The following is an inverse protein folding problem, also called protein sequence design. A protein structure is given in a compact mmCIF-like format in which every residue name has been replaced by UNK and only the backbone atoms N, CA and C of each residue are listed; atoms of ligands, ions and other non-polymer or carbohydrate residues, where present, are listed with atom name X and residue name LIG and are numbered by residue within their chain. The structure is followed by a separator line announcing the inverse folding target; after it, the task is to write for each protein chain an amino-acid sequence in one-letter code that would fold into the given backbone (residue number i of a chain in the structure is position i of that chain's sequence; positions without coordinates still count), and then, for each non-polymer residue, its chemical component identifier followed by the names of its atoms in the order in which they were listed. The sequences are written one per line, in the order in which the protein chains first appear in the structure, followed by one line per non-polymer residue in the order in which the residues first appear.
data_IF_969287976707
#
_entry.id   IF_969287976707
#
_cell.length_a   1.000
_cell.length_b   1.000
_cell.length_c   1.000
_cell.angle_alpha   90.00
_cell.angle_beta   90.00
_cell.angle_gamma   90.00
#
_symmetry.space_group_name_H-M   'P 1'
#
loop_
_entity.id
_entity.type
_entity.pdbx_description
1 polymer ?
#
# COMPACT_ATOMS: atom_id res chain seq x y z
N UNK A 1 -26.62 -30.72 47.94
CA UNK A 1 -27.06 -31.19 46.46
C UNK A 1 -26.90 -30.25 45.75
N UNK A 2 -25.66 -30.44 44.32
CA UNK A 2 -25.69 -29.06 43.90
C UNK A 2 -26.80 -29.15 42.38
N UNK A 3 -27.32 -27.97 42.39
CA UNK A 3 -28.22 -27.91 40.87
C UNK A 3 -27.50 -27.86 39.48
N UNK A 4 -28.17 -27.39 38.83
CA UNK A 4 -27.59 -27.88 37.58
C UNK A 4 -27.03 -26.07 37.25
N UNK A 5 -26.04 -26.10 36.41
CA UNK A 5 -25.83 -24.32 35.71
C UNK A 5 -26.60 -23.83 34.75
N UNK A 6 -27.10 -22.97 34.73
CA UNK A 6 -27.78 -22.07 33.54
C UNK A 6 -27.39 -22.82 32.11
N UNK A 7 -26.60 -22.96 31.80
CA UNK A 7 -25.60 -23.24 30.58
C UNK A 7 -26.38 -24.82 30.42
N UNK A 8 -26.30 -25.72 31.60
CA UNK A 8 -26.85 -27.01 31.25
C UNK A 8 -28.96 -27.30 31.07
N UNK A 9 -29.06 -26.18 31.90
CA UNK A 9 -30.49 -25.75 31.93
C UNK A 9 -31.02 -25.57 29.93
N UNK A 10 -30.05 -24.80 29.63
CA UNK A 10 -30.31 -24.20 27.89
C UNK A 10 -30.14 -25.12 27.67
N UNK A 11 -28.99 -26.42 27.64
CA UNK A 11 -28.95 -27.30 26.70
C UNK A 11 -30.17 -28.26 27.02
N UNK A 12 -30.31 -28.81 27.86
CA UNK A 12 -31.27 -29.46 28.44
C UNK A 12 -32.82 -29.43 27.70
N UNK A 13 -33.09 -27.82 27.69
CA UNK A 13 -34.29 -26.84 27.02
C UNK A 13 -34.05 -27.42 25.39
N UNK A 14 -33.42 -27.40 24.79
CA UNK A 14 -32.79 -27.11 23.34
C UNK A 14 -32.87 -28.90 23.05
N UNK A 15 -33.06 -29.68 23.62
CA UNK A 15 -32.74 -30.90 23.72
C UNK A 15 -31.51 -31.64 23.20
N UNK A 16 -30.72 -30.78 23.37
CA UNK A 16 -29.06 -31.37 22.68
C UNK A 16 -28.67 -32.19 23.68
N UNK A 17 -29.33 -34.04 23.50
CA UNK A 17 -28.79 -34.82 23.75
C UNK A 17 -27.30 -35.05 23.50
N UNK A 18 -26.71 -34.49 22.05
CA UNK A 18 -25.30 -34.92 21.53
C UNK A 18 -23.96 -34.82 22.74
N UNK A 19 -24.17 -34.31 24.21
CA UNK A 19 -22.93 -34.12 25.01
C UNK A 19 -23.33 -35.24 26.30
N UNK A 20 -22.41 -36.11 26.34
CA UNK A 20 -22.47 -37.25 27.51
C UNK A 20 -22.59 -36.78 28.44
N UNK A 21 -21.80 -35.38 28.74
CA UNK A 21 -22.31 -34.73 30.28
C UNK A 21 -23.32 -34.70 30.81
N UNK A 22 -24.71 -34.02 29.62
CA UNK A 22 -25.90 -33.85 30.04
C UNK A 22 -26.74 -35.48 30.00
N UNK A 23 -26.38 -36.56 30.33
CA UNK A 23 -27.10 -37.52 30.09
C UNK A 23 -28.11 -37.85 31.96
N UNK A 24 -27.03 -37.39 32.94
CA UNK A 24 -27.91 -37.06 34.27
C UNK A 24 -28.76 -35.57 34.14
N UNK A 25 -28.74 -34.77 33.31
CA UNK A 25 -29.10 -33.53 33.71
C UNK A 25 -30.84 -33.58 33.79
N UNK A 26 -31.43 -34.58 32.64
CA UNK A 26 -33.12 -34.42 32.40
C UNK A 26 -33.40 -35.30 33.56
N UNK A 27 -32.63 -36.70 34.20
CA UNK A 27 -33.17 -36.98 35.43
C UNK A 27 -33.15 -36.30 37.14
N UNK A 28 -32.39 -35.12 36.69
CA UNK A 28 -32.04 -34.51 37.68
C UNK A 28 -33.04 -33.33 37.82
N UNK A 29 -33.14 -32.79 36.83
CA UNK A 29 -34.52 -31.61 36.61
C UNK A 29 -35.72 -32.74 37.00
N UNK A 30 -35.82 -33.80 36.38
CA UNK A 30 -37.37 -34.79 37.09
C UNK A 30 -37.29 -34.79 38.40
N UNK A 31 -36.20 -35.13 39.25
CA UNK A 31 -36.23 -35.19 40.43
C UNK A 31 -35.68 -34.04 41.32
N UNK A 32 -35.55 -32.46 40.74
CA UNK A 32 -35.26 -31.36 41.68
C UNK A 32 -36.23 -29.97 41.63
N UNK A 33 -37.23 -29.70 42.48
CA UNK A 33 -38.14 -29.02 42.25
C UNK A 33 -37.64 -27.32 42.11
N UNK A 34 -36.32 -27.45 42.64
CA UNK A 34 -35.58 -25.68 42.16
C UNK A 34 -35.18 -25.47 40.54
N UNK A 35 -34.65 -27.19 40.37
CA UNK A 35 -34.26 -26.73 38.60
C UNK A 35 -35.34 -26.88 37.82
N UNK A 36 -36.68 -27.42 38.21
CA UNK A 36 -37.39 -28.08 37.51
C UNK A 36 -38.41 -26.02 37.39
N UNK A 37 -38.42 -25.21 38.66
CA UNK A 37 -38.65 -24.22 38.44
C UNK A 37 -38.25 -22.93 37.60
N UNK A 38 -36.83 -23.21 37.68
CA UNK A 38 -35.95 -22.49 36.74
C UNK A 38 -36.05 -22.65 35.42
N UNK A 39 -36.39 -23.69 35.01
CA UNK A 39 -36.50 -24.33 33.64
C UNK A 39 -37.94 -24.11 32.78
N UNK A 40 -38.74 -23.59 33.97
CA UNK A 40 -40.32 -23.08 33.76
C UNK A 40 -39.88 -21.29 33.59
N UNK A 41 -39.21 -21.10 34.34
CA UNK A 41 -39.14 -19.60 34.11
C UNK A 41 -38.20 -19.52 32.13
N UNK A 42 -37.42 -19.90 32.20
CA UNK A 42 -36.90 -19.94 30.58
C UNK A 42 -37.98 -20.03 29.92
N UNK A 43 -38.82 -21.33 30.18
CA UNK A 43 -39.57 -21.68 29.47
C UNK A 43 -40.81 -20.00 29.02
N UNK A 44 -41.08 -19.59 30.22
CA UNK A 44 -42.05 -18.99 30.14
C UNK A 44 -41.56 -17.51 29.65
N UNK A 45 -40.06 -16.88 29.67
CA UNK A 45 -39.53 -16.28 28.92
C UNK A 45 -39.35 -16.04 27.42
N UNK A 46 -39.36 -17.43 27.11
CA UNK A 46 -39.20 -18.13 25.56
C UNK A 46 -40.70 -17.50 24.80
N UNK A 47 -41.32 -17.97 25.65
CA UNK A 47 -42.99 -17.87 25.13
C UNK A 47 -43.20 -16.43 25.12
N UNK A 48 -42.95 -15.28 25.70
CA UNK A 48 -43.23 -13.92 26.14
C UNK A 48 -42.18 -13.44 24.79
N UNK A 49 -41.05 -14.10 24.78
CA UNK A 49 -40.20 -13.83 23.05
C UNK A 49 -40.80 -13.54 22.07
N UNK A 50 -41.53 -14.72 21.93
CA UNK A 50 -42.42 -15.11 20.91
C UNK A 50 -43.61 -14.68 20.58
N UNK A 51 -43.85 -14.39 21.70
CA UNK A 51 -45.53 -13.25 21.77
C UNK A 51 -45.05 -11.68 21.73
N UNK A 52 -43.82 -11.22 21.02
CA UNK A 52 -44.12 -9.99 20.63
C UNK A 52 -44.31 -10.04 19.56
N UNK A 53 -44.45 -8.88 19.21
CA UNK A 53 -45.46 -8.12 17.74
C UNK A 53 -44.62 -8.73 17.10
N UNK A 54 -45.09 -9.52 15.59
CA UNK A 54 -43.83 -9.47 14.85
C UNK A 54 -44.09 -8.38 13.78
N UNK A 55 -43.13 -7.26 14.09
CA UNK A 55 -42.87 -6.27 13.04
C UNK A 55 -42.63 -7.20 11.73
N UNK A 56 -43.55 -6.94 10.74
CA UNK A 56 -43.69 -7.13 9.49
C UNK A 56 -42.87 -5.82 8.75
N UNK A 57 -41.12 -6.39 8.07
CA UNK A 57 -40.88 -5.28 7.66
C UNK A 57 -41.60 -4.44 6.37
N UNK A 58 -41.84 -3.51 6.19
CA UNK A 58 -42.39 -3.08 5.32
C UNK A 58 -41.98 -3.40 3.87
N UNK A 59 -43.08 -3.52 2.95
CA UNK A 59 -42.86 -4.34 1.65
C UNK A 59 -41.80 -4.25 0.60
N UNK A 60 -41.04 -2.92 0.95
CA UNK A 60 -40.22 -2.06 -0.14
C UNK A 60 -38.53 -2.54 0.92
N UNK A 61 -38.37 -2.89 1.76
CA UNK A 61 -36.64 -3.04 2.21
C UNK A 61 -36.55 -4.42 1.80
N UNK A 62 -37.25 -5.46 1.01
CA UNK A 62 -36.85 -6.71 0.65
C UNK A 62 -36.30 -6.46 -1.12
N UNK A 63 -37.03 -5.75 -2.00
CA UNK A 63 -36.47 -5.63 -3.01
C UNK A 63 -34.95 -4.29 -2.86
N UNK A 64 -35.10 -3.72 -2.43
CA UNK A 64 -33.37 -2.70 -2.08
C UNK A 64 -32.67 -3.60 -1.68
N UNK A 65 -32.68 -4.52 -0.57
CA UNK A 65 -31.85 -5.37 -0.27
C UNK A 65 -31.31 -6.65 -1.59
N UNK A 66 -32.28 -6.74 -2.14
CA UNK A 66 -31.85 -7.69 -3.51
C UNK A 66 -31.08 -6.88 -5.10
N UNK A 67 -31.63 -5.58 -4.67
CA UNK A 67 -30.89 -4.78 -5.71
C UNK A 67 -29.36 -4.38 -5.41
N UNK A 68 -29.49 -4.31 -3.97
CA UNK A 68 -28.20 -4.36 -3.72
C UNK A 68 -26.79 -5.49 -3.67
N UNK A 69 -27.29 -6.37 -3.11
CA UNK A 69 -27.09 -7.64 -3.90
C UNK A 69 -26.82 -7.97 -5.16
N UNK A 70 -27.44 -7.46 -6.21
CA UNK A 70 -27.02 -8.00 -7.30
C UNK A 70 -26.10 -7.22 -7.94
N UNK A 71 -26.08 -5.88 -7.34
CA UNK A 71 -24.95 -4.72 -7.55
C UNK A 71 -23.48 -5.64 -7.11
N UNK A 72 -23.65 -6.32 -6.04
CA UNK A 72 -22.33 -6.22 -5.65
C UNK A 72 -21.88 -7.30 -6.54
N UNK A 73 -22.34 -8.15 -6.64
CA UNK A 73 -22.32 -9.75 -7.23
C UNK A 73 -21.86 -9.31 -8.93
N UNK A 74 -22.60 -8.02 -9.46
CA UNK A 74 -22.70 -7.33 -10.79
C UNK A 74 -21.11 -7.26 -10.46
N UNK A 75 -20.78 -6.07 -9.89
CA UNK A 75 -19.45 -5.78 -9.94
C UNK A 75 -18.22 -6.14 -9.70
N UNK A 76 -18.32 -7.31 -8.99
CA UNK A 76 -17.81 -8.73 -8.78
C UNK A 76 -17.29 -9.12 -10.08
N UNK A 77 -17.89 -9.31 -10.84
CA UNK A 77 -18.25 -9.82 -12.25
C UNK A 77 -17.46 -8.97 -13.34
N UNK A 78 -17.32 -7.96 -13.30
CA UNK A 78 -17.36 -6.77 -13.66
C UNK A 78 -15.19 -6.35 -13.55
N UNK A 79 -15.25 -6.20 -11.96
CA UNK A 79 -13.57 -6.44 -11.64
C UNK A 79 -13.11 -7.89 -12.30
N UNK A 80 -13.54 -9.32 -12.41
CA UNK A 80 -12.87 -10.00 -12.58
C UNK A 80 -12.70 -10.08 -14.13
N UNK A 81 -13.35 -9.77 -14.78
CA UNK A 81 -13.63 -9.14 -16.20
C UNK A 81 -12.08 -8.30 -16.59
N UNK A 82 -12.67 -7.63 -15.97
CA UNK A 82 -11.30 -6.13 -15.99
C UNK A 82 -10.16 -6.46 -15.95
N UNK A 83 -9.93 -7.52 -14.69
CA UNK A 83 -8.62 -7.73 -14.34
C UNK A 83 -8.19 -8.65 -15.66
N UNK A 84 -8.97 -9.27 -15.91
CA UNK A 84 -8.35 -10.78 -17.43
C UNK A 84 -7.83 -10.05 -18.48
N UNK A 85 -8.53 -8.51 -19.23
CA UNK A 85 -8.08 -7.57 -20.05
C UNK A 85 -7.08 -7.06 -19.41
N UNK A 86 -6.34 -6.50 -18.42
CA UNK A 86 -5.29 -5.74 -18.16
C UNK A 86 -4.60 -6.67 -18.23
N UNK A 87 -4.48 -8.08 -17.58
CA UNK A 87 -2.76 -8.56 -17.49
C UNK A 87 -2.47 -8.88 -18.92
N UNK A 88 -3.54 -8.75 -19.68
CA UNK A 88 -3.32 -9.13 -21.55
C UNK A 88 -2.24 -8.76 -21.69
N UNK A 89 -2.86 -7.06 -21.79
CA UNK A 89 -2.50 -6.22 -22.08
C UNK A 89 -0.94 -5.57 -21.23
N UNK A 90 -0.66 -5.59 -19.99
CA UNK A 90 0.27 -5.93 -19.48
C UNK A 90 1.44 -6.67 -19.68
N UNK A 91 1.00 -8.01 -19.93
CA UNK A 91 1.66 -9.06 -20.35
C UNK A 91 2.38 -8.63 -21.79
N UNK A 92 1.59 -7.92 -22.47
CA UNK A 92 2.10 -7.65 -23.93
C UNK A 92 3.39 -6.77 -23.91
N UNK A 93 2.94 -5.53 -23.14
CA UNK A 93 4.00 -4.55 -22.75
C UNK A 93 5.36 -4.93 -21.93
N UNK A 94 5.43 -6.02 -21.05
CA UNK A 94 6.14 -6.39 -20.52
C UNK A 94 7.16 -7.13 -21.58
N UNK A 95 6.21 -8.11 -22.34
CA UNK A 95 7.27 -9.00 -23.47
C UNK A 95 7.94 -7.89 -24.15
N UNK A 96 7.33 -6.59 -24.59
CA UNK A 96 8.24 -5.75 -25.63
C UNK A 96 9.16 -4.76 -24.78
N UNK A 97 9.25 -4.11 -23.68
CA UNK A 97 9.68 -3.42 -22.40
C UNK A 97 11.01 -4.57 -22.25
N UNK A 98 10.41 -5.88 -21.51
CA UNK A 98 11.71 -6.67 -20.85
C UNK A 98 12.48 -7.16 -22.17
N UNK A 99 11.78 -7.34 -23.23
CA UNK A 99 12.99 -7.32 -24.56
C UNK A 99 14.65 -6.61 -24.56
N UNK A 100 13.91 -5.18 -24.67
CA UNK A 100 14.78 -4.23 -24.17
C UNK A 100 15.54 -3.77 -23.19
N UNK A 101 15.64 -4.13 -21.71
CA UNK A 101 15.89 -4.46 -20.53
C UNK A 101 17.03 -5.51 -20.64
N UNK A 102 16.51 -7.01 -21.11
CA UNK A 102 17.68 -7.78 -21.25
C UNK A 102 18.65 -7.25 -22.57
N UNK A 103 18.19 -7.04 -23.03
CA UNK A 103 19.13 -6.63 -24.70
C UNK A 103 19.38 -5.11 -24.44
N UNK A 104 19.99 -4.48 -23.59
CA UNK A 104 19.99 -2.85 -24.20
C UNK A 104 20.96 -2.99 -25.43
N UNK A 105 20.57 -1.63 -26.36
CA UNK A 105 21.83 -1.16 -27.14
C UNK A 105 22.91 -0.88 -26.37
N UNK A 106 24.54 -1.42 -26.78
CA UNK A 106 25.21 -0.75 -26.05
C UNK A 106 25.08 0.17 -26.77
N UNK A 107 24.91 1.72 -26.20
CA UNK A 107 24.57 3.12 -27.15
C UNK A 107 25.95 3.31 -27.24
N UNK A 108 26.53 3.60 -28.07
CA UNK A 108 27.63 4.33 -28.70
C UNK A 108 28.29 5.41 -27.36
N UNK A 109 29.54 5.36 -27.38
CA UNK A 109 30.10 6.43 -26.10
C UNK A 109 29.65 7.64 -26.33
N UNK A 110 29.78 8.00 -27.96
CA UNK A 110 29.21 9.47 -28.29
C UNK A 110 27.28 9.74 -27.19
N UNK A 111 26.51 8.60 -27.98
CA UNK A 111 25.20 8.43 -27.17
C UNK A 111 24.99 8.71 -25.48
N UNK A 112 26.04 8.31 -24.43
CA UNK A 112 26.17 7.81 -23.72
C UNK A 112 26.51 9.16 -23.01
N UNK A 113 27.84 10.14 -23.55
CA UNK A 113 28.07 11.46 -23.88
C UNK A 113 26.99 12.10 -24.07
N UNK A 114 26.36 12.43 -25.08
CA UNK A 114 25.33 12.97 -25.23
C UNK A 114 24.06 13.26 -24.01
N UNK A 115 23.71 11.68 -23.77
CA UNK A 115 22.44 11.28 -22.70
C UNK A 115 23.08 11.95 -21.26
N UNK A 116 23.98 12.07 -21.25
CA UNK A 116 24.90 12.73 -19.96
C UNK A 116 24.88 14.18 -19.57
N UNK A 117 25.09 14.78 -20.76
CA UNK A 117 24.97 16.25 -20.90
C UNK A 117 23.53 17.04 -20.79
N UNK A 118 23.00 16.12 -21.90
CA UNK A 118 21.51 16.57 -21.59
C UNK A 118 20.65 16.38 -20.14
N UNK A 119 20.93 15.10 -19.63
CA UNK A 119 20.82 15.23 -17.86
C UNK A 119 20.75 15.99 -17.01
N UNK A 120 22.38 16.59 -17.31
CA UNK A 120 22.91 17.46 -16.56
C UNK A 120 22.44 18.88 -16.81
N UNK A 121 22.14 19.54 -18.01
CA UNK A 121 21.60 20.54 -18.37
C UNK A 121 20.13 20.42 -17.99
N UNK A 122 19.56 19.36 -17.73
CA UNK A 122 17.88 19.19 -16.72
C UNK A 122 17.96 19.76 -15.43
N UNK A 123 19.17 19.37 -14.88
CA UNK A 123 19.41 19.26 -13.63
C UNK A 123 19.48 20.63 -13.19
N UNK A 124 20.33 21.71 -13.61
CA UNK A 124 21.07 22.77 -14.02
C UNK A 124 19.56 23.92 -14.35
N UNK A 125 18.70 23.47 -15.38
CA UNK A 125 17.36 24.13 -15.06
C UNK A 125 16.35 24.15 -13.99
N UNK A 126 16.51 23.06 -13.95
CA UNK A 126 15.63 22.62 -12.10
C UNK A 126 16.19 23.37 -11.31
N UNK A 127 17.59 23.06 -10.75
CA UNK A 127 18.31 24.16 -9.80
C UNK A 127 18.39 26.09 -10.10
N UNK A 128 17.90 26.23 -11.69
CA UNK A 128 17.87 27.76 -11.72
C UNK A 128 16.60 28.33 -11.64
N UNK A 129 15.40 26.97 -11.85
CA UNK A 129 14.28 27.35 -11.38
C UNK A 129 13.96 27.54 -10.17
N UNK A 130 14.83 26.80 -8.94
CA UNK A 130 14.64 27.25 -7.61
C UNK A 130 15.12 28.79 -7.10
N UNK A 131 14.25 29.20 -6.26
CA UNK A 131 14.73 30.45 -5.68
C UNK A 131 15.02 30.04 -4.41
N UNK A 132 16.83 29.79 -4.25
CA UNK A 132 17.72 29.75 -2.84
C UNK A 132 17.05 31.21 -1.98
N UNK A 133 16.51 32.38 -2.71
CA UNK A 133 16.89 33.80 -1.66
C UNK A 133 15.22 33.99 -0.81
N UNK A 134 14.76 33.07 -1.27
CA UNK A 134 13.53 32.76 0.26
C UNK A 134 13.50 31.83 1.49
N UNK A 135 14.62 31.22 1.73
CA UNK A 135 14.89 30.32 2.57
C UNK A 135 16.14 30.22 3.55
N UNK A 136 15.81 30.67 5.21
CA UNK A 136 17.35 30.27 6.11
C UNK A 136 17.80 28.82 5.89
N UNK A 137 18.98 29.07 5.16
CA UNK A 137 19.32 27.11 5.35
C UNK A 137 19.76 27.06 6.60
N UNK A 138 19.90 25.73 7.38
CA UNK A 138 21.04 25.59 8.27
C UNK A 138 22.05 25.71 8.36
N UNK A 139 23.14 25.73 9.09
CA UNK A 139 24.39 25.95 9.13
C UNK A 139 25.48 24.61 8.73
N UNK A 140 24.46 23.57 9.11
CA UNK A 140 25.22 22.02 8.70
C UNK A 140 25.02 21.67 7.20
N UNK A 141 23.66 21.91 6.72
CA UNK A 141 23.34 22.20 5.11
C UNK A 141 23.66 22.77 4.24
N UNK A 142 24.12 24.48 4.93
CA UNK A 142 24.64 24.93 4.17
C UNK A 142 26.23 24.65 3.76
N UNK A 143 26.39 23.90 4.67
CA UNK A 143 28.37 23.45 4.44
C UNK A 143 28.20 22.21 3.92
N UNK A 144 27.03 21.32 3.70
CA UNK A 144 27.29 20.40 2.60
C UNK A 144 26.78 20.77 1.40
N UNK A 145 25.90 21.75 1.24
CA UNK A 145 25.96 22.36 -0.62
C UNK A 145 27.11 23.18 -0.62
N UNK A 146 28.21 23.60 0.40
CA UNK A 146 29.04 24.40 -0.50
C UNK A 146 30.39 23.24 -0.58
N UNK A 147 30.60 21.89 -0.13
CA UNK A 147 31.08 20.82 -0.43
C UNK A 147 30.47 19.54 -1.68
N UNK A 148 29.38 20.19 -2.10
CA UNK A 148 28.97 19.64 -3.34
C UNK A 148 29.56 20.34 -4.84
N UNK A 149 29.02 21.72 -4.43
CA UNK A 149 29.60 22.75 -5.25
C UNK A 149 30.93 23.23 -5.49
N UNK A 150 31.98 22.71 -4.65
CA UNK A 150 33.28 22.43 -4.90
C UNK A 150 33.71 21.32 -5.66
N UNK A 151 33.14 20.35 -5.18
CA UNK A 151 33.11 18.86 -5.99
C UNK A 151 32.66 19.53 -7.76
N UNK A 152 31.27 19.73 -7.95
CA UNK A 152 30.96 20.54 -9.17
C UNK A 152 32.41 21.12 -9.95
N UNK A 153 32.38 22.63 -9.45
CA UNK A 153 33.82 22.58 -9.72
C UNK A 153 35.04 21.94 -10.16
N UNK A 154 35.40 21.09 -9.41
CA UNK A 154 36.70 20.22 -9.90
C UNK A 154 36.26 19.48 -11.02
N UNK A 155 35.21 18.75 -10.79
CA UNK A 155 35.00 18.09 -12.47
C UNK A 155 34.63 18.61 -13.08
N UNK A 156 33.90 20.06 -13.28
CA UNK A 156 33.79 21.19 -14.60
C UNK A 156 35.32 21.23 -14.95
N UNK A 157 36.77 21.85 -14.29
CA UNK A 157 37.88 21.75 -14.51
C UNK A 157 38.24 20.45 -15.46
N UNK A 158 38.08 19.45 -14.79
CA UNK A 158 38.70 18.44 -15.15
C UNK A 158 38.01 17.90 -16.58
N UNK A 159 36.82 18.34 -16.82
CA UNK A 159 36.09 18.44 -18.21
C UNK A 159 36.86 19.31 -19.07
N UNK A 160 37.25 20.35 -18.74
CA UNK A 160 38.34 21.30 -19.63
C UNK A 160 39.21 20.82 -19.78
N UNK A 161 39.97 20.19 -19.28
CA UNK A 161 41.32 18.88 -19.20
C UNK A 161 41.03 18.03 -20.22
N UNK A 162 39.64 17.68 -20.27
CA UNK A 162 39.57 16.12 -20.95
C UNK A 162 39.41 16.58 -22.51
N UNK A 163 38.90 18.02 -22.45
CA UNK A 163 38.78 18.37 -23.66
C UNK A 163 40.28 18.27 -24.69
N UNK A 164 40.81 18.68 -24.04
CA UNK A 164 42.07 18.51 -24.47
C UNK A 164 42.97 17.03 -25.31
N UNK A 165 42.49 16.11 -24.83
CA UNK A 165 42.76 14.80 -25.07
C UNK A 165 42.57 14.13 -26.86
N UNK A 166 42.91 12.92 -27.49
CA UNK A 166 42.86 12.73 -28.12
C UNK A 166 41.30 11.78 -28.91
N UNK A 167 40.88 11.74 -29.59
CA UNK A 167 39.45 12.06 -29.47
C UNK A 167 38.75 10.53 -28.78
N UNK A 168 39.63 9.48 -29.47
CA UNK A 168 38.90 7.96 -28.26
C UNK A 168 39.02 8.03 -26.99
N UNK A 169 40.07 8.95 -26.42
CA UNK A 169 40.09 9.00 -24.79
C UNK A 169 39.44 10.17 -24.52
N UNK A 170 39.24 11.12 -25.30
CA UNK A 170 38.19 11.89 -24.66
C UNK A 170 36.67 11.67 -24.33
N UNK A 171 36.26 11.09 -25.68
CA UNK A 171 34.89 11.00 -25.39
C UNK A 171 34.43 9.82 -24.25
N UNK A 172 35.60 8.57 -23.66
CA UNK A 172 35.41 7.95 -22.79
C UNK A 172 35.60 8.62 -21.64
N UNK A 173 36.48 9.79 -21.28
CA UNK A 173 37.12 10.52 -20.15
C UNK A 173 35.60 11.19 -20.08
N UNK A 174 35.26 11.96 -20.98
CA UNK A 174 33.91 12.76 -20.60
C UNK A 174 32.62 11.92 -20.17
N UNK A 175 32.33 11.18 -21.18
CA UNK A 175 31.26 10.04 -20.17
C UNK A 175 31.12 9.77 -18.61
N UNK A 176 32.71 9.81 -18.39
CA UNK A 176 33.04 9.29 -16.72
C UNK A 176 32.76 10.71 -16.48
N UNK A 177 33.15 11.43 -16.90
CA UNK A 177 33.00 13.39 -15.63
C UNK A 177 31.74 13.53 -15.42
N UNK A 178 31.16 13.59 -17.13
CA UNK A 178 29.59 13.76 -17.03
C UNK A 178 28.63 12.79 -15.98
N UNK A 179 28.88 11.77 -16.01
CA UNK A 179 28.06 11.24 -15.06
C UNK A 179 28.48 11.26 -13.47
N UNK A 180 29.77 11.63 -13.25
CA UNK A 180 30.05 12.55 -11.55
C UNK A 180 29.53 13.32 -11.50
N UNK A 181 29.70 14.40 -12.64
CA UNK A 181 28.69 15.60 -12.50
C UNK A 181 27.36 15.65 -12.13
N UNK A 182 26.71 14.88 -13.01
CA UNK A 182 24.81 14.14 -12.63
C UNK A 182 24.50 13.77 -11.71
N UNK A 183 25.62 12.56 -10.90
CA UNK A 183 25.16 12.49 -9.54
C UNK A 183 26.02 13.52 -8.94
N UNK A 184 26.60 14.75 -8.85
CA UNK A 184 26.48 15.48 -7.86
C UNK A 184 25.74 16.41 -7.74
N UNK A 185 24.93 17.02 -8.94
CA UNK A 185 23.71 17.63 -9.42
C UNK A 185 22.82 17.11 -8.88
N UNK A 186 22.36 15.44 -8.94
CA UNK A 186 20.97 14.76 -8.42
C UNK A 186 21.28 15.22 -6.45
N UNK A 187 22.78 15.11 -6.37
CA UNK A 187 23.18 15.38 -4.55
C UNK A 187 22.30 16.88 -4.18
N UNK A 188 22.80 17.95 -5.26
CA UNK A 188 22.36 19.41 -4.81
C UNK A 188 20.79 18.99 -4.82
N UNK A 189 20.40 18.54 -5.81
CA UNK A 189 19.00 18.74 -5.54
C UNK A 189 17.86 18.01 -4.92
N UNK A 190 18.97 17.07 -4.21
CA UNK A 190 18.39 16.15 -3.00
C UNK A 190 17.90 16.93 -1.87
N UNK A 191 19.20 17.41 -1.31
CA UNK A 191 19.64 18.20 -0.04
C UNK A 191 18.35 19.05 -0.04
N UNK A 192 18.05 19.90 -1.66
CA UNK A 192 17.05 21.19 -1.18
C UNK A 192 15.54 20.69 -1.17
N UNK A 193 15.33 19.75 -1.98
CA UNK A 193 14.17 18.50 -1.83
C UNK A 193 14.08 18.15 -0.39
N UNK A 194 14.33 17.39 0.40
CA UNK A 194 14.60 17.39 1.78
C UNK A 194 14.49 18.52 2.65
N UNK A 195 14.98 19.36 2.33
CA UNK A 195 14.52 20.96 3.33
C UNK A 195 13.35 21.12 3.07
N UNK A 196 12.72 21.29 1.95
CA UNK A 196 11.16 21.75 1.72
C UNK A 196 10.25 21.05 2.79
N UNK A 197 10.63 19.58 2.49
CA UNK A 197 9.76 18.87 3.44
C UNK A 197 9.73 18.85 5.12
N UNK A 198 11.23 19.37 5.47
CA UNK A 198 11.17 19.25 6.63
C UNK A 198 10.71 20.57 7.22
N UNK A 199 10.38 22.09 6.87
CA UNK A 199 10.13 23.10 6.86
C UNK A 199 8.50 23.34 6.84
N UNK A 200 7.51 22.44 6.15
CA UNK A 200 6.51 22.57 6.50
C UNK A 200 5.43 21.51 7.12
N UNK A 201 6.45 20.92 8.58
CA UNK A 201 5.91 20.80 9.82
C UNK A 201 5.98 21.80 10.83
#
# INVERSE_FOLDING_TARGET
MTHLTMEQLLAVRDDDRSEPELAGAHSHVASCEACQGELDRLHQRTARLRALPTMAPARNHFPAVRTRWQWERNQRRIRMVSGMFTAAAAALLLSLVGRDLMNPPRLDAEQQLQTAIDASQQLEATLHAWDPAQRVVDGRTARLVVVIEDRIAQVDGRLQDAARLEHAERVQRQVELWRERVGLMNALVDVHVTQVSNVDL
#
